data_IF_361999254856
#
_entry.id   IF_361999254856
#
_cell.length_a   1.000
_cell.length_b   1.000
_cell.length_c   1.000
_cell.angle_alpha   90.00
_cell.angle_beta   90.00
_cell.angle_gamma   90.00
#
_symmetry.space_group_name_H-M   'P 1'
#
loop_
_entity.id
_entity.type
_entity.pdbx_description
1 polymer ?
#
# COMPACT_ATOMS: atom_id res chain seq x y z
N UNK A 1 -1.14 -7.99 18.11
CA UNK A 1 -2.03 -6.98 18.24
C UNK A 1 -2.19 -6.55 17.02
N UNK A 2 -3.49 -5.82 16.63
CA UNK A 2 -3.78 -5.32 15.53
C UNK A 2 -2.79 -4.08 14.61
N UNK A 3 -2.38 -4.21 13.54
CA UNK A 3 -1.41 -3.25 13.16
C UNK A 3 -2.78 -2.75 12.20
N UNK A 4 -4.13 -2.50 12.50
CA UNK A 4 -5.29 -1.71 10.84
C UNK A 4 -5.12 -0.41 11.23
N UNK A 5 -4.73 -0.01 12.67
CA UNK A 5 -4.84 1.50 12.90
C UNK A 5 -3.62 1.98 12.18
N UNK A 6 -2.30 1.27 12.07
CA UNK A 6 -1.53 1.99 11.63
C UNK A 6 -1.46 2.38 10.00
N UNK A 7 -1.90 1.32 9.29
CA UNK A 7 -2.39 1.16 8.16
C UNK A 7 -3.05 2.36 7.43
N UNK A 8 -4.22 2.34 8.34
CA UNK A 8 -5.34 3.34 8.07
C UNK A 8 -5.01 4.45 7.87
N UNK A 9 -3.90 4.85 9.51
CA UNK A 9 -3.40 6.08 9.18
C UNK A 9 -2.15 6.25 7.87
N UNK A 10 -1.46 4.87 7.72
CA UNK A 10 -0.50 5.07 6.57
C UNK A 10 -1.45 5.12 5.36
N UNK A 11 -2.39 5.05 5.28
CA UNK A 11 -2.94 5.18 3.88
C UNK A 11 -3.45 6.53 3.70
N UNK A 12 -4.33 7.25 4.70
CA UNK A 12 -4.87 8.35 4.69
C UNK A 12 -3.51 9.49 4.62
N UNK A 13 -2.26 9.42 4.65
CA UNK A 13 -1.63 10.13 5.06
C UNK A 13 -1.05 9.90 3.41
N UNK A 14 -1.30 9.09 2.62
CA UNK A 14 -0.76 8.40 1.32
C UNK A 14 -1.64 9.54 0.64
N UNK A 15 -2.96 9.82 0.91
CA UNK A 15 -3.65 10.71 -0.04
C UNK A 15 -3.72 11.82 0.24
N UNK A 16 -2.87 12.10 1.54
CA UNK A 16 -2.54 13.71 1.49
C UNK A 16 -1.54 14.18 1.25
N UNK A 17 0.24 13.65 1.15
CA UNK A 17 1.34 14.32 0.79
C UNK A 17 0.97 13.40 -0.80
N UNK A 18 0.65 12.48 -1.25
CA UNK A 18 0.79 12.39 -3.39
C UNK A 18 0.55 13.16 -3.90
N UNK A 19 1.06 14.20 -4.77
CA UNK A 19 0.47 14.82 -5.78
C UNK A 19 -0.48 13.81 -6.86
N UNK A 20 -0.96 14.30 -7.57
CA UNK A 20 -1.57 14.01 -8.08
C UNK A 20 -0.93 13.50 -9.19
N UNK A 21 -1.10 11.60 -9.79
CA UNK A 21 -0.32 10.72 -10.51
C UNK A 21 0.99 10.62 -9.54
N UNK A 22 1.42 11.20 -8.62
CA UNK A 22 2.00 10.67 -7.76
C UNK A 22 2.30 9.41 -7.15
N UNK A 23 3.59 8.46 -7.07
CA UNK A 23 3.37 6.92 -6.95
C UNK A 23 4.20 6.66 -5.36
N UNK A 24 4.01 5.81 -4.85
CA UNK A 24 4.38 5.25 -3.78
C UNK A 24 4.60 3.80 -4.13
N UNK A 25 6.42 3.06 -3.46
CA UNK A 25 6.64 1.99 -3.62
C UNK A 25 6.76 1.40 -2.42
N UNK A 26 5.68 0.06 -1.84
CA UNK A 26 5.15 0.06 -0.56
C UNK A 26 5.89 -1.72 -0.68
N UNK A 27 6.43 -2.26 0.45
CA UNK A 27 6.85 -3.83 0.75
C UNK A 27 5.92 -3.90 1.76
N UNK A 28 5.83 -5.36 1.87
CA UNK A 28 4.59 -6.25 3.26
C UNK A 28 4.20 -7.10 3.30
N UNK A 29 4.30 -7.89 4.02
CA UNK A 29 4.14 -9.21 4.30
C UNK A 29 2.29 -9.23 4.62
N UNK A 30 1.56 -8.17 4.74
CA UNK A 30 0.31 -7.77 5.29
C UNK A 30 -0.35 -7.63 3.95
N UNK A 31 -0.35 -8.14 2.60
CA UNK A 31 -0.82 -7.53 1.50
C UNK A 31 -2.15 -7.70 1.92
N UNK A 32 -3.13 -8.31 2.11
CA UNK A 32 -4.69 -8.44 2.24
C UNK A 32 -5.22 -7.15 3.10
N UNK A 33 -4.78 -6.85 4.20
CA UNK A 33 -5.08 -5.69 4.74
C UNK A 33 -4.77 -3.99 3.84
N UNK A 34 -3.30 -4.10 3.34
CA UNK A 34 -2.93 -2.63 2.30
C UNK A 34 -3.94 -2.44 1.02
N UNK A 35 -4.16 -4.01 0.29
CA UNK A 35 -5.07 -3.84 -0.74
C UNK A 35 -6.50 -3.32 -0.59
N UNK A 36 -7.06 -3.78 1.00
CA UNK A 36 -8.26 -3.82 1.21
C UNK A 36 -8.43 -2.09 1.77
N UNK A 37 -7.83 -1.84 1.91
CA UNK A 37 -7.47 -0.17 2.55
C UNK A 37 -7.17 0.55 1.35
N UNK A 38 -6.57 0.32 0.24
CA UNK A 38 -6.18 0.97 -0.94
C UNK A 38 -7.02 1.15 -2.28
N UNK A 39 -8.22 -0.09 -1.80
CA UNK A 39 -9.72 -0.35 -2.59
C UNK A 39 -10.37 0.59 -2.29
N UNK A 40 -10.69 0.37 -0.88
CA UNK A 40 -11.37 1.59 -0.26
C UNK A 40 -11.58 3.02 -0.26
N UNK A 41 -10.25 3.20 -0.89
CA UNK A 41 -9.64 4.50 -1.30
C UNK A 41 -9.65 5.41 -2.55
N UNK A 42 -11.14 5.65 -3.02
CA UNK A 42 -10.84 5.88 -4.17
C UNK A 42 -10.07 7.18 -4.53
N UNK A 43 -9.02 7.19 -4.12
CA UNK A 43 -8.26 8.82 -4.37
C UNK A 43 -6.72 8.02 -4.77
N UNK A 44 -6.47 6.80 -4.58
CA UNK A 44 -5.44 5.55 -4.63
C UNK A 44 -5.98 4.87 -5.26
N UNK A 45 -4.66 4.41 -6.11
CA UNK A 45 -5.22 3.12 -7.24
C UNK A 45 -3.72 2.01 -6.80
N UNK A 46 -3.88 0.82 -6.73
CA UNK A 46 -2.92 -0.10 -7.34
C UNK A 46 -2.31 -0.46 -8.51
N UNK A 47 -1.38 0.23 -8.63
CA UNK A 47 -0.70 -0.42 -10.14
C UNK A 47 -0.18 -1.54 -10.89
N UNK A 48 0.21 -1.75 -9.85
CA UNK A 48 1.15 -3.32 -9.99
C UNK A 48 1.47 -4.07 -8.64
N UNK A 49 1.67 -5.12 -8.43
CA UNK A 49 1.78 -5.84 -7.34
C UNK A 49 3.00 -7.07 -7.89
N UNK A 50 4.33 -7.36 -7.06
CA UNK A 50 5.25 -8.14 -7.15
C UNK A 50 5.24 -9.10 -5.97
N UNK A 51 5.07 -10.47 -6.10
CA UNK A 51 6.01 -11.16 -5.15
C UNK A 51 7.34 -11.06 -4.87
N UNK A 52 7.99 -11.02 -4.30
CA UNK A 52 9.49 -10.82 -4.16
C UNK A 52 10.41 -11.60 -2.94
N UNK A 53 11.42 -12.85 -2.70
CA UNK A 53 12.04 -12.94 -1.74
C UNK A 53 13.00 -12.24 -1.66
N UNK A 54 13.01 -11.80 -0.06
CA UNK A 54 13.84 -11.04 0.72
C UNK A 54 13.52 -11.42 2.04
N UNK A 55 15.51 -11.70 2.60
CA UNK A 55 15.64 -12.36 3.96
C UNK A 55 15.12 -13.73 4.23
N UNK A 56 14.83 -14.38 3.56
CA UNK A 56 14.06 -15.61 3.80
C UNK A 56 12.10 -15.68 3.51
N UNK A 57 11.89 -14.46 3.68
CA UNK A 57 10.47 -14.06 3.82
C UNK A 57 9.70 -13.52 2.12
N UNK A 58 8.45 -14.03 2.14
CA UNK A 58 7.60 -13.49 0.65
C UNK A 58 6.87 -12.25 0.70
N UNK A 59 7.22 -11.08 1.03
CA UNK A 59 6.71 -10.14 0.81
C UNK A 59 6.16 -9.65 -0.77
N UNK A 60 5.16 -8.95 -0.63
CA UNK A 60 4.44 -8.11 -1.54
C UNK A 60 4.87 -6.83 -1.54
N UNK A 61 5.92 -6.76 -2.70
CA UNK A 61 5.54 -5.19 -3.88
C UNK A 61 4.45 -4.57 -4.38
N UNK A 62 3.97 -3.42 -3.92
CA UNK A 62 2.96 -2.73 -4.62
C UNK A 62 3.86 -1.71 -4.95
N UNK A 63 3.19 -0.82 -6.16
CA UNK A 63 2.98 0.39 -6.79
C UNK A 63 1.75 0.68 -6.43
N UNK A 64 1.79 2.00 -6.06
CA UNK A 64 0.06 2.68 -5.78
C UNK A 64 0.14 4.06 -6.17
N UNK A 65 -0.43 4.55 -7.28
CA UNK A 65 -0.60 5.69 -7.71
C UNK A 65 -1.78 6.92 -6.94
N UNK A 66 -1.56 7.73 -7.07
CA UNK A 66 -2.38 8.82 -6.71
C UNK A 66 -3.49 9.31 -7.45
N UNK A 67 -4.55 9.08 -8.02
CA UNK A 67 -5.59 9.09 -9.20
C UNK A 67 -5.98 10.61 -9.14
#
# INVERSE_FOLDING_TARGET
GSLSYLYEGFVSEMTRVLRPGGKAVLLTTRSGLLVKLITRTHKLRLVHERVIRLGGAKPHLFIVRRS
#
